data_IF_099972756568
#
_entry.id   IF_099972756568
#
_cell.length_a   1.000
_cell.length_b   1.000
_cell.length_c   1.000
_cell.angle_alpha   90.00
_cell.angle_beta   90.00
_cell.angle_gamma   90.00
#
_symmetry.space_group_name_H-M   'P 1'
#
loop_
_entity.id
_entity.type
_entity.pdbx_description
1 polymer ?
#
# COMPACT_ATOMS: atom_id res chain seq x y z
N UNK A 1 5.28 21.61 -15.08
CA UNK A 1 5.63 20.03 -14.32
C UNK A 1 4.57 19.70 -14.00
N UNK A 2 4.99 18.31 -15.13
CA UNK A 2 3.85 17.32 -15.15
C UNK A 2 4.51 16.62 -13.68
N UNK A 3 3.45 16.61 -12.79
CA UNK A 3 3.57 15.64 -11.81
C UNK A 3 3.71 14.31 -11.96
N UNK A 4 4.34 13.33 -11.91
CA UNK A 4 4.20 11.96 -12.00
C UNK A 4 3.70 11.55 -10.99
N UNK A 5 2.27 10.77 -11.02
CA UNK A 5 1.81 10.20 -10.55
C UNK A 5 2.61 8.43 -10.02
N UNK A 6 1.87 7.96 -8.74
CA UNK A 6 2.80 6.81 -8.16
C UNK A 6 2.80 5.78 -9.65
N UNK A 7 3.26 5.11 -9.70
CA UNK A 7 3.52 4.12 -10.74
C UNK A 7 3.47 2.73 -10.05
N UNK A 8 1.86 1.76 -10.78
CA UNK A 8 1.36 0.73 -9.57
C UNK A 8 1.67 -0.43 -10.23
N UNK A 9 2.16 -1.21 -9.97
CA UNK A 9 2.09 -2.75 -10.47
C UNK A 9 1.10 -3.36 -10.86
N UNK A 10 0.66 -3.58 -11.88
CA UNK A 10 -1.15 -4.39 -11.76
C UNK A 10 -0.99 -5.90 -10.98
N UNK A 11 0.07 -6.17 -10.42
CA UNK A 11 0.39 -7.52 -10.12
C UNK A 11 0.28 -6.83 -8.81
N UNK A 12 0.10 -5.78 -8.26
CA UNK A 12 -0.10 -5.49 -6.46
C UNK A 12 -1.75 -5.69 -6.10
N UNK A 13 -1.65 -6.11 -5.11
CA UNK A 13 -3.05 -6.01 -4.35
C UNK A 13 -2.92 -5.05 -3.60
N UNK A 14 -4.06 -4.36 -3.96
CA UNK A 14 -4.43 -3.04 -3.43
C UNK A 14 -5.96 -3.15 -2.84
N UNK A 15 -6.14 -2.80 -1.06
CA UNK A 15 -7.82 -3.05 -1.29
C UNK A 15 -8.09 -1.61 0.27
N UNK A 16 -9.28 -1.46 0.16
CA UNK A 16 -9.55 -0.48 1.61
C UNK A 16 -9.30 1.09 0.71
N UNK A 17 -9.15 1.63 1.83
CA UNK A 17 -8.70 3.33 1.91
C UNK A 17 -7.52 3.72 1.51
N UNK A 18 -7.04 3.27 -0.16
CA UNK A 18 -5.53 3.58 0.16
C UNK A 18 -5.07 4.82 -1.02
N UNK A 19 -4.30 5.45 0.07
CA UNK A 19 -3.94 6.88 -0.88
C UNK A 19 -2.11 6.64 -1.07
N UNK A 20 -1.68 7.06 -2.44
CA UNK A 20 -0.37 6.50 -2.34
C UNK A 20 0.02 7.83 -3.59
N UNK A 21 1.36 8.66 -2.89
CA UNK A 21 1.57 9.70 -2.98
C UNK A 21 2.06 9.93 -4.78
N UNK A 22 2.56 10.89 -5.51
CA UNK A 22 3.07 10.96 -6.79
C UNK A 22 4.78 10.50 -6.24
N UNK A 23 5.40 9.80 -7.29
CA UNK A 23 6.79 9.86 -7.35
C UNK A 23 6.93 8.03 -6.74
N UNK A 24 6.17 7.71 -6.05
CA UNK A 24 6.17 6.26 -5.57
C UNK A 24 5.79 5.05 -6.11
N UNK A 25 7.12 4.32 -6.30
CA UNK A 25 6.75 2.82 -6.78
C UNK A 25 6.57 1.56 -6.29
N UNK A 26 5.41 0.77 -6.72
CA UNK A 26 5.29 -0.43 -5.98
C UNK A 26 5.20 -1.48 -7.17
N UNK A 27 6.19 -2.53 -6.24
CA UNK A 27 6.84 -3.77 -7.16
C UNK A 27 5.49 -4.53 -7.14
N UNK A 28 5.66 -5.86 -8.09
CA UNK A 28 4.68 -6.85 -8.14
C UNK A 28 4.63 -7.30 -6.84
N UNK A 29 3.43 -7.88 -6.52
CA UNK A 29 2.92 -8.64 -5.32
C UNK A 29 3.16 -8.38 -4.11
N UNK A 30 3.40 -6.74 -4.26
CA UNK A 30 3.42 -5.87 -3.12
C UNK A 30 1.78 -5.84 -2.56
N UNK A 31 1.42 -6.75 -1.39
CA UNK A 31 0.04 -6.40 -0.83
C UNK A 31 -0.18 -4.99 0.04
N UNK A 32 -1.30 -3.70 -0.33
CA UNK A 32 -1.45 -2.86 0.91
C UNK A 32 -2.74 -2.57 1.31
N UNK A 33 -3.16 -3.12 2.31
CA UNK A 33 -4.61 -3.68 2.56
C UNK A 33 -5.44 -2.63 3.68
N UNK A 34 -6.03 -1.97 3.98
CA UNK A 34 -6.69 -0.96 4.39
C UNK A 34 -8.11 -1.86 5.12
N UNK A 35 -7.67 -2.45 6.43
CA UNK A 35 -9.23 -3.07 7.03
C UNK A 35 -9.49 -2.24 7.81
N UNK A 36 -9.22 -1.74 8.85
CA UNK A 36 -9.28 -0.73 10.34
C UNK A 36 -9.36 0.08 9.87
N UNK A 37 -8.55 1.04 8.61
CA UNK A 37 -8.66 2.39 8.86
C UNK A 37 -7.59 2.81 7.65
N UNK A 38 -7.51 3.83 6.89
CA UNK A 38 -6.77 4.55 5.88
C UNK A 38 -5.28 3.86 6.19
N UNK A 39 -5.15 3.60 4.67
CA UNK A 39 -3.20 3.66 4.39
C UNK A 39 -2.91 5.09 3.88
N UNK A 40 -1.71 5.79 4.25
CA UNK A 40 -1.33 6.95 3.47
C UNK A 40 0.29 6.73 3.16
N UNK A 41 0.47 6.22 1.62
CA UNK A 41 2.00 6.15 1.63
C UNK A 41 2.10 7.69 0.93
N UNK A 42 3.06 8.13 1.46
CA UNK A 42 4.09 10.04 0.64
C UNK A 42 4.39 9.73 -0.62
N UNK A 43 5.07 10.84 -0.58
CA UNK A 43 5.42 10.94 -2.21
C UNK A 43 7.20 9.88 -2.26
N UNK A 44 7.59 9.85 -3.71
CA UNK A 44 8.89 9.17 -3.90
C UNK A 44 9.33 7.85 -2.77
N UNK A 45 8.29 7.26 -2.20
CA UNK A 45 8.66 5.97 -1.86
C UNK A 45 9.13 4.64 -2.45
N UNK A 46 9.61 3.81 -2.21
CA UNK A 46 9.78 2.41 -2.81
C UNK A 46 9.03 1.20 -2.36
N UNK A 47 7.94 0.59 -2.64
CA UNK A 47 7.31 -0.49 -1.69
C UNK A 47 7.94 -2.04 -3.06
N UNK A 48 9.19 -2.52 -2.48
CA UNK A 48 9.44 -3.49 -2.71
C UNK A 48 8.55 -4.61 -2.86
N UNK A 49 8.94 -5.95 -3.99
CA UNK A 49 8.03 -6.76 -4.72
C UNK A 49 7.96 -7.59 -3.22
N UNK A 50 6.65 -8.18 -3.17
CA UNK A 50 6.03 -8.86 -1.86
C UNK A 50 5.64 -8.39 -0.93
N UNK A 51 6.09 -7.00 -0.85
CA UNK A 51 6.02 -6.55 0.72
C UNK A 51 4.44 -6.38 1.08
N UNK A 52 4.63 -6.80 2.42
CA UNK A 52 2.93 -6.57 3.17
C UNK A 52 3.21 -5.35 4.19
N UNK A 53 1.89 -4.27 3.51
CA UNK A 53 1.44 -3.79 4.46
C UNK A 53 -0.17 -3.62 4.54
N UNK A 54 -0.41 -4.10 5.95
CA UNK A 54 -1.47 -3.97 6.70
C UNK A 54 -1.71 -2.88 7.48
N UNK A 55 -3.06 -2.69 7.79
CA UNK A 55 -3.62 -1.79 8.78
C UNK A 55 -4.66 -2.46 8.96
N UNK A 56 -4.63 -3.45 10.26
CA UNK A 56 -5.73 -4.69 10.74
C UNK A 56 -6.05 -4.08 12.14
N UNK A 57 -6.87 -4.12 12.82
CA UNK A 57 -7.76 -4.20 13.86
C UNK A 57 -6.72 -4.81 15.07
N UNK A 58 -6.50 -4.25 16.36
CA UNK A 58 -5.45 -4.62 17.13
C UNK A 58 -6.41 -6.02 17.67
N UNK A 59 -7.84 -6.59 17.47
CA UNK A 59 -8.25 -7.78 17.11
C UNK A 59 -7.61 -8.57 16.31
N UNK A 60 -7.96 -8.34 15.55
CA UNK A 60 -7.40 -9.37 14.19
C UNK A 60 -5.66 -9.54 14.47
N UNK A 61 -5.11 -8.85 14.80
CA UNK A 61 -3.66 -8.88 15.15
C UNK A 61 -3.37 -9.36 15.96
N UNK A 62 -3.96 -9.95 17.46
CA UNK A 62 -3.59 -10.50 18.31
C UNK A 62 -4.07 -11.58 17.92
N UNK A 63 -5.05 -12.01 17.57
CA UNK A 63 -5.91 -13.74 16.95
C UNK A 63 -5.08 -14.23 15.55
N UNK A 64 -3.80 -13.85 15.33
CA UNK A 64 -2.88 -13.83 14.06
C UNK A 64 -3.53 -14.24 12.74
N UNK A 65 -4.96 -13.22 12.56
CA UNK A 65 -5.61 -13.95 11.10
C UNK A 65 -5.03 -12.67 10.30
#
# INVERSE_FOLDING_TARGET
PQETGAVVCVESDIRGDVTIGARTVVHPKARIIAEAGPIVIGEGNLIEEQALIINRSEEDSRNGL
#
